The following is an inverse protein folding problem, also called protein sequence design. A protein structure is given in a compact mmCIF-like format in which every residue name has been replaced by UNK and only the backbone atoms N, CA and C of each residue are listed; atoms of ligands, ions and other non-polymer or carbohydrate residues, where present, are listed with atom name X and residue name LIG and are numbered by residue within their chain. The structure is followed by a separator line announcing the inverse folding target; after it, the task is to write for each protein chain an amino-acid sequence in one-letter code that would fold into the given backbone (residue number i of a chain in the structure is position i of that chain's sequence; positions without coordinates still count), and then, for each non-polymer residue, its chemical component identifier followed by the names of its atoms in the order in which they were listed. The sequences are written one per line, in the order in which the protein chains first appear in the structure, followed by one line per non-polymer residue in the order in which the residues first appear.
data_IF_404764564946
#
_entry.id   IF_404764564946
#
_cell.length_a   1.000
_cell.length_b   1.000
_cell.length_c   1.000
_cell.angle_alpha   90.00
_cell.angle_beta   90.00
_cell.angle_gamma   90.00
#
_symmetry.space_group_name_H-M   'P 1'
#
loop_
_entity.id
_entity.type
_entity.pdbx_description
1 polymer ?
#
# COMPACT_ATOMS: atom_id res chain seq x y z
N UNK A 1 16.46 -54.56 -24.88
CA UNK A 1 15.57 -53.88 -24.92
C UNK A 1 15.71 -52.98 -23.57
N UNK A 2 15.84 -51.97 -24.44
CA UNK A 2 16.14 -50.73 -22.96
C UNK A 2 15.00 -49.85 -22.79
N UNK A 3 14.65 -49.81 -21.58
CA UNK A 3 13.34 -49.05 -21.11
C UNK A 3 13.64 -47.41 -20.39
N UNK A 4 13.63 -46.54 -21.84
CA UNK A 4 13.30 -45.44 -22.02
C UNK A 4 12.57 -44.64 -20.75
N UNK A 5 13.03 -44.52 -19.32
CA UNK A 5 12.11 -43.77 -18.45
C UNK A 5 11.82 -42.54 -18.56
N UNK A 6 10.48 -41.87 -19.18
CA UNK A 6 10.27 -40.92 -19.42
C UNK A 6 10.03 -39.74 -18.19
N UNK A 7 11.07 -39.23 -17.38
CA UNK A 7 10.61 -38.24 -16.01
C UNK A 7 10.00 -37.51 -16.69
N UNK A 8 9.05 -37.15 -16.46
CA UNK A 8 8.31 -35.73 -16.35
C UNK A 8 8.09 -34.94 -15.57
N UNK A 9 9.31 -33.55 -15.54
CA UNK A 9 9.50 -32.34 -14.79
C UNK A 9 7.70 -32.15 -14.84
N UNK A 10 7.38 -32.20 -14.00
CA UNK A 10 6.11 -31.15 -13.70
C UNK A 10 6.96 -30.20 -12.93
N UNK A 11 6.53 -28.68 -13.81
CA UNK A 11 7.28 -27.16 -13.72
C UNK A 11 5.75 -26.66 -12.96
N UNK A 12 6.10 -26.68 -11.76
CA UNK A 12 4.88 -25.94 -10.62
C UNK A 12 5.02 -24.33 -11.07
N UNK A 13 5.03 -23.95 -11.90
CA UNK A 13 5.06 -22.63 -12.46
C UNK A 13 4.16 -21.84 -10.91
N UNK A 14 4.70 -21.15 -9.66
CA UNK A 14 3.75 -20.08 -8.93
C UNK A 14 2.89 -19.46 -9.85
N UNK A 15 2.17 -19.60 -9.75
CA UNK A 15 1.12 -18.39 -10.42
C UNK A 15 1.05 -17.60 -9.21
N UNK A 16 1.47 -15.92 -9.15
CA UNK A 16 0.93 -15.04 -7.80
C UNK A 16 -0.22 -15.05 -7.97
N UNK A 17 -0.93 -15.58 -7.57
CA UNK A 17 -2.69 -15.20 -7.96
C UNK A 17 -3.03 -14.02 -6.85
N UNK A 18 -2.76 -12.68 -7.99
CA UNK A 18 -3.88 -11.70 -6.95
C UNK A 18 -5.26 -11.86 -7.05
N UNK A 19 -5.69 -11.73 -5.61
CA UNK A 19 -7.05 -11.83 -5.05
C UNK A 19 -7.56 -10.46 -5.40
N UNK A 20 -8.77 -10.60 -6.11
CA UNK A 20 -9.81 -9.18 -6.08
C UNK A 20 -11.11 -9.08 -5.45
N UNK A 21 -11.08 -8.36 -4.26
CA UNK A 21 -12.33 -8.22 -3.58
C UNK A 21 -13.51 -6.86 -4.02
N UNK A 22 -14.21 -7.07 -4.08
CA UNK A 22 -15.07 -6.07 -4.44
C UNK A 22 -16.22 -5.40 -3.14
N UNK A 23 -16.18 -3.96 -3.42
CA UNK A 23 -17.59 -3.65 -2.25
C UNK A 23 -17.11 -4.08 -0.70
N UNK A 24 -15.84 -3.63 -0.68
CA UNK A 24 -15.50 -3.95 1.30
C UNK A 24 -15.67 -3.07 1.97
N UNK A 25 -16.25 -2.84 3.38
CA UNK A 25 -16.71 -2.22 4.19
C UNK A 25 -15.33 -1.07 4.38
N UNK A 26 -15.36 -0.17 4.86
CA UNK A 26 -14.26 0.65 5.69
C UNK A 26 -15.26 -0.02 7.34
N UNK A 27 -13.60 -0.45 7.82
CA UNK A 27 -14.17 -0.51 9.42
C UNK A 27 -13.46 0.38 9.84
N UNK A 28 -11.90 0.46 9.80
CA UNK A 28 -11.02 1.44 10.72
C UNK A 28 -9.85 1.94 9.46
N UNK A 29 -9.58 3.62 9.58
CA UNK A 29 -8.17 3.63 8.67
C UNK A 29 -7.10 3.74 10.15
N UNK A 30 -6.11 3.39 10.33
CA UNK A 30 -5.04 2.65 11.23
C UNK A 30 -4.53 4.07 11.09
N UNK A 31 -3.61 4.22 9.87
CA UNK A 31 -2.63 5.21 9.60
C UNK A 31 -2.42 5.94 8.26
N UNK A 32 -1.65 6.48 7.54
CA UNK A 32 -1.88 6.86 5.90
C UNK A 32 -1.74 5.66 5.56
N UNK A 33 -1.38 4.44 5.62
CA UNK A 33 -1.29 3.22 4.52
C UNK A 33 -1.83 2.14 5.13
N UNK A 34 -2.46 1.83 6.30
CA UNK A 34 -2.77 0.90 7.05
C UNK A 34 -4.71 1.11 7.20
N UNK A 35 -5.50 -0.07 6.56
CA UNK A 35 -6.70 0.40 6.69
C UNK A 35 -7.33 -1.10 7.34
N UNK A 36 -8.34 -1.47 7.90
CA UNK A 36 -9.04 -2.49 8.38
C UNK A 36 -10.46 -2.30 7.69
N UNK A 37 -10.48 -3.40 6.85
CA UNK A 37 -11.67 -3.73 5.87
C UNK A 37 -12.76 -4.84 6.09
N UNK A 38 -14.10 -4.71 5.74
CA UNK A 38 -15.07 -6.00 6.70
C UNK A 38 -15.77 -6.03 5.02
N UNK A 39 -15.72 -7.75 5.06
CA UNK A 39 -16.14 -8.44 3.80
C UNK A 39 -16.56 -9.70 4.18
N UNK A 40 -17.71 -10.24 4.39
CA UNK A 40 -18.08 -11.43 4.47
C UNK A 40 -17.79 -12.03 5.56
N UNK A 41 -18.24 -11.37 6.96
CA UNK A 41 -18.49 -11.49 8.44
C UNK A 41 -16.12 -11.70 8.55
N UNK A 42 -15.71 -11.04 7.64
CA UNK A 42 -14.56 -11.06 7.91
C UNK A 42 -13.48 -9.99 8.23
N UNK A 43 -12.13 -9.50 8.84
CA UNK A 43 -12.04 -7.91 8.92
C UNK A 43 -10.58 -8.18 7.88
N UNK A 44 -10.74 -7.91 7.21
CA UNK A 44 -8.58 -7.53 6.29
C UNK A 44 -8.25 -6.54 6.93
N UNK A 45 -7.06 -7.12 7.42
CA UNK A 45 -6.22 -6.12 7.77
C UNK A 45 -5.49 -5.33 6.47
N UNK A 46 -5.35 -4.02 5.55
CA UNK A 46 -4.93 -4.39 4.65
C UNK A 46 -3.78 -3.21 5.15
N UNK A 47 -2.41 -3.35 4.02
CA UNK A 47 -1.47 -2.30 4.21
C UNK A 47 -1.28 -2.21 2.67
N UNK A 48 -1.11 -0.89 2.26
CA UNK A 48 -1.36 -0.29 1.23
C UNK A 48 0.17 -0.51 0.55
N UNK A 49 0.04 -1.42 -0.55
CA UNK A 49 1.43 -1.15 -1.28
C UNK A 49 2.15 -0.25 -1.95
N UNK A 50 3.31 -0.47 -2.30
CA UNK A 50 4.02 0.40 -3.22
C UNK A 50 4.17 1.79 -2.12
N UNK A 51 3.49 2.18 -0.91
CA UNK A 51 3.97 3.24 -0.10
C UNK A 51 4.26 3.20 0.94
N UNK A 52 4.93 4.22 1.41
CA UNK A 52 5.08 4.38 2.84
C UNK A 52 4.68 5.66 3.72
N UNK A 53 3.60 5.72 4.76
CA UNK A 53 3.71 7.08 5.08
C UNK A 53 3.88 7.29 6.55
N UNK A 54 3.88 8.42 6.76
CA UNK A 54 4.49 8.94 7.74
C UNK A 54 3.86 8.29 9.15
N UNK A 55 4.65 7.07 9.95
CA UNK A 55 4.37 7.03 11.50
C UNK A 55 3.39 8.60 11.93
N UNK A 56 2.63 7.59 13.09
CA UNK A 56 1.58 8.47 13.69
C UNK A 56 2.04 9.40 14.63
N UNK A 57 3.35 9.38 15.11
CA UNK A 57 4.30 10.23 15.83
C UNK A 57 5.47 10.61 15.00
N UNK A 58 5.39 10.71 13.87
CA UNK A 58 6.08 11.49 13.03
C UNK A 58 5.50 13.02 12.62
N UNK A 59 6.41 13.60 12.30
CA UNK A 59 5.73 14.87 11.28
C UNK A 59 4.85 14.78 10.13
N UNK A 60 3.64 14.92 9.87
CA UNK A 60 2.71 14.64 9.35
C UNK A 60 1.82 13.34 8.86
N UNK A 61 2.32 12.39 10.42
CA UNK A 61 1.73 11.27 10.71
C UNK A 61 0.45 11.17 10.65
N UNK A 62 -0.07 12.16 11.24
CA UNK A 62 -1.68 12.83 11.37
C UNK A 62 -2.28 12.94 10.42
N UNK A 63 -1.50 14.32 9.40
CA UNK A 63 -2.05 14.56 8.25
C UNK A 63 -2.40 13.69 7.34
N UNK A 64 -1.68 12.62 7.05
CA UNK A 64 -1.29 11.38 6.26
C UNK A 64 -2.52 10.50 6.40
N UNK A 65 -2.74 10.30 8.02
CA UNK A 65 -3.84 9.19 8.02
C UNK A 65 -5.74 9.97 8.36
N UNK A 66 -5.54 11.42 8.03
CA UNK A 66 -6.72 12.16 8.04
C UNK A 66 -7.04 12.50 6.73
N UNK A 67 -5.99 12.53 5.71
CA UNK A 67 -5.87 12.65 4.60
C UNK A 67 -6.89 11.21 3.83
N UNK A 68 -5.94 10.23 4.07
CA UNK A 68 -6.44 8.75 3.80
C UNK A 68 -8.29 8.44 4.24
N UNK A 69 -8.64 8.91 5.42
CA UNK A 69 -9.54 9.08 5.73
C UNK A 69 -10.92 9.78 5.01
N UNK A 70 -10.40 11.16 4.44
CA UNK A 70 -11.12 11.71 3.64
C UNK A 70 -11.18 11.38 2.44
N UNK A 71 -10.48 10.73 1.70
CA UNK A 71 -10.39 9.48 1.00
C UNK A 71 -11.46 8.46 0.38
N UNK A 72 -11.67 8.17 2.34
CA UNK A 72 -12.24 6.64 1.95
C UNK A 72 -13.63 6.93 2.45
N UNK A 73 -14.15 8.42 2.61
CA UNK A 73 -14.90 8.71 3.82
C UNK A 73 -16.28 8.30 3.70
N UNK A 74 -16.60 7.71 2.19
CA UNK A 74 -18.30 7.33 1.45
C UNK A 74 -17.80 5.91 0.96
N UNK A 75 -18.78 5.18 1.79
CA UNK A 75 -19.25 3.21 0.74
C UNK A 75 -18.12 2.48 0.77
N UNK A 76 -18.12 1.96 0.07
CA UNK A 76 -17.06 0.68 -0.39
C UNK A 76 -15.90 1.14 -0.98
N UNK A 77 -14.95 0.31 -0.99
CA UNK A 77 -13.83 0.01 -2.02
C UNK A 77 -13.52 -1.01 -2.24
N UNK A 78 -12.82 -1.22 -3.74
CA UNK A 78 -12.27 -2.50 -4.25
C UNK A 78 -10.95 -3.02 -3.38
N UNK A 79 -10.91 -4.05 -3.51
CA UNK A 79 -9.34 -4.26 -3.17
C UNK A 79 -8.48 -5.59 -4.14
N UNK A 80 -7.16 -4.90 -4.59
CA UNK A 80 -6.19 -6.33 -4.91
C UNK A 80 -4.99 -6.40 -4.11
N UNK A 81 -5.49 -7.99 -3.72
CA UNK A 81 -4.46 -8.33 -2.52
C UNK A 81 -3.45 -9.13 -3.42
N UNK A 82 -2.28 -8.62 -3.45
CA UNK A 82 -1.29 -9.76 -4.08
C UNK A 82 0.09 -10.39 -3.07
N UNK A 83 -0.22 -10.31 -1.52
CA UNK A 83 0.00 -11.02 -0.82
C UNK A 83 -0.05 -11.18 0.61
N UNK A 84 0.56 -11.01 1.63
CA UNK A 84 0.42 -11.04 3.07
C UNK A 84 2.00 -11.04 3.61
N UNK A 85 1.87 -10.12 4.51
CA UNK A 85 3.30 -9.71 4.96
C UNK A 85 3.26 -10.62 6.62
N UNK A 86 4.77 -10.59 6.73
CA UNK A 86 5.01 -11.47 8.26
C UNK A 86 4.27 -11.10 9.47
N UNK A 87 3.27 -10.13 9.54
CA UNK A 87 2.45 -9.50 10.82
C UNK A 87 1.16 -10.15 10.14
N UNK A 88 0.60 -10.82 9.22
CA UNK A 88 -0.40 -11.12 8.44
C UNK A 88 -1.48 -10.31 8.06
N UNK A 89 -0.68 -9.07 7.90
CA UNK A 89 -1.71 -7.74 6.90
C UNK A 89 -1.89 -8.61 5.86
N UNK A 90 -2.79 -7.97 4.88
CA UNK A 90 -2.94 -8.10 3.21
C UNK A 90 -2.11 -7.00 3.08
N UNK A 91 -1.15 -7.47 1.77
CA UNK A 91 -0.62 -6.35 0.91
C UNK A 91 -1.65 -6.16 -0.77
N UNK A 92 -1.88 -4.93 -0.16
CA UNK A 92 -2.99 -4.32 -1.37
C UNK A 92 -2.66 -2.91 -2.10
N UNK A 93 -3.59 -3.01 -3.42
CA UNK A 93 -3.41 -1.99 -3.54
C UNK A 93 -5.36 -1.70 -3.57
N UNK A 94 -5.55 -0.09 -3.52
CA UNK A 94 -7.15 -0.21 -2.95
C UNK A 94 -8.21 0.62 -4.00
N UNK A 95 -8.98 0.81 -4.47
CA UNK A 95 -9.92 1.40 -5.91
C UNK A 95 -11.26 1.62 -5.19
N UNK A 96 -11.32 3.24 -5.06
CA UNK A 96 -12.83 4.11 -4.47
C UNK A 96 -12.99 4.74 -5.74
N UNK A 97 -14.26 4.16 -6.59
CA UNK A 97 -14.56 4.50 -7.81
C UNK A 97 -13.73 4.54 -8.94
N UNK A 98 -12.73 3.75 -9.46
CA UNK A 98 -11.61 3.01 -9.80
C UNK A 98 -10.57 4.12 -9.70
N UNK A 99 -10.07 4.53 -9.07
CA UNK A 99 -9.40 5.17 -8.78
C UNK A 99 -8.14 4.46 -7.41
N UNK A 100 -7.23 4.52 -7.72
CA UNK A 100 -6.26 4.04 -7.26
C UNK A 100 -5.51 5.17 -5.83
N UNK A 101 -6.05 4.77 -5.20
CA UNK A 101 -6.03 5.29 -3.44
C UNK A 101 -4.75 5.44 -2.90
N UNK A 102 -4.01 4.28 -3.49
CA UNK A 102 -2.24 4.07 -3.07
C UNK A 102 -1.43 5.49 -3.89
N UNK A 103 -1.68 5.58 -4.83
CA UNK A 103 -1.50 6.28 -5.87
C UNK A 103 -2.11 7.74 -5.24
N UNK A 104 -2.75 7.88 -5.06
CA UNK A 104 -3.55 9.17 -4.64
C UNK A 104 -2.81 10.08 -3.40
N UNK A 105 -2.68 9.06 -2.29
CA UNK A 105 -1.69 9.41 -1.36
C UNK A 105 -0.38 10.13 -1.85
N UNK A 106 0.66 9.82 -2.50
CA UNK A 106 1.62 10.21 -3.39
C UNK A 106 1.73 11.35 -4.02
N UNK A 107 0.31 11.27 -4.84
CA UNK A 107 0.11 12.43 -5.81
C UNK A 107 -0.17 13.42 -4.46
N UNK A 108 -0.68 13.37 -3.68
CA UNK A 108 -1.52 14.34 -2.68
C UNK A 108 -0.21 14.89 -1.60
N UNK A 109 0.64 14.21 -1.65
CA UNK A 109 2.02 14.27 -0.78
C UNK A 109 2.05 13.55 0.78
N UNK A 110 1.53 12.99 1.03
CA UNK A 110 0.71 12.07 1.99
C UNK A 110 1.38 10.77 2.61
N UNK A 111 2.15 10.17 1.57
CA UNK A 111 2.90 9.24 1.46
C UNK A 111 3.94 9.48 0.32
N UNK A 112 5.73 8.29 1.18
CA UNK A 112 6.67 8.16 0.05
C UNK A 112 6.29 7.07 -0.63
N UNK A 113 7.01 7.22 -1.77
CA UNK A 113 7.24 5.84 -2.74
C UNK A 113 8.20 4.84 -1.78
N UNK A 114 7.77 3.43 -1.62
CA UNK A 114 8.42 2.72 -1.17
C UNK A 114 9.49 1.77 -2.02
N UNK A 115 10.64 2.31 -1.85
CA UNK A 115 11.82 1.91 -3.39
C UNK A 115 11.78 0.48 -2.82
N UNK A 116 11.69 -0.35 -1.81
CA UNK A 116 12.28 -1.63 -1.86
C UNK A 116 10.91 -2.64 -2.28
N UNK A 117 9.73 -1.66 -2.35
CA UNK A 117 8.19 -2.70 -3.02
C UNK A 117 7.99 -2.05 -4.03
N UNK A 118 7.82 -0.79 -4.73
CA UNK A 118 7.48 -0.50 -5.93
C UNK A 118 7.89 -1.30 -7.02
N UNK A 119 6.93 -1.64 -7.74
CA UNK A 119 6.64 -2.08 -8.95
C UNK A 119 6.08 -1.36 -10.28
N UNK A 120 5.22 -0.46 -9.62
CA UNK A 120 5.01 0.18 -10.96
C UNK A 120 6.05 2.08 -10.31
N UNK A 121 6.50 1.89 -11.77
CA UNK A 121 7.70 3.03 -11.54
C UNK A 121 6.89 4.70 -11.84
N UNK A 122 5.86 3.99 -12.64
CA UNK A 122 5.32 5.56 -12.71
C UNK A 122 4.99 6.61 -11.00
N UNK A 123 5.09 5.80 -9.95
CA UNK A 123 4.79 6.10 -8.93
C UNK A 123 6.00 7.32 -8.38
N UNK A 124 7.26 7.47 -9.23
CA UNK A 124 8.32 8.40 -9.07
C UNK A 124 7.98 9.38 -9.50
N UNK A 125 7.39 9.71 -10.67
CA UNK A 125 6.93 10.94 -11.50
C UNK A 125 5.50 11.65 -10.25
N UNK A 126 4.98 10.74 -9.84
CA UNK A 126 3.80 11.21 -9.35
C UNK A 126 4.66 11.85 -7.92
N UNK A 127 5.44 11.40 -6.92
CA UNK A 127 6.27 11.54 -5.97
C UNK A 127 6.81 13.12 -6.40
N UNK A 128 7.46 13.19 -7.49
CA UNK A 128 8.26 14.09 -8.48
C UNK A 128 7.68 15.35 -8.07
N UNK A 129 6.54 15.12 -9.09
CA UNK A 129 5.40 16.16 -9.31
C UNK A 129 5.11 16.69 -7.85
N UNK A 130 4.50 15.88 -6.81
CA UNK A 130 4.00 16.22 -5.54
C UNK A 130 4.67 17.57 -4.99
N UNK A 131 6.51 16.39 -4.52
CA UNK A 131 7.84 17.25 -4.38
C UNK A 131 7.75 18.90 -5.24
N UNK A 132 7.77 19.00 -6.81
CA UNK A 132 7.83 20.35 -6.73
C UNK A 132 6.95 21.42 -6.70
N UNK A 133 5.65 20.69 -6.59
CA UNK A 133 4.15 21.99 -5.92
C UNK A 133 4.34 21.70 -4.56
N UNK A 134 5.03 21.08 -3.57
CA UNK A 134 5.41 21.36 -2.35
C UNK A 134 4.32 20.80 -1.57
N UNK A 135 3.25 19.93 -1.96
CA UNK A 135 2.62 18.94 -1.61
C UNK A 135 2.38 18.37 -0.39
N UNK A 136 1.39 18.55 0.46
CA UNK A 136 1.78 17.62 1.94
C UNK A 136 2.44 17.69 2.51
N UNK A 137 3.03 16.57 3.10
CA UNK A 137 5.02 16.57 3.89
C UNK A 137 5.71 17.54 2.87
N UNK A 138 5.55 17.64 1.77
CA UNK A 138 7.14 18.44 0.69
C UNK A 138 6.78 19.83 1.08
N UNK A 139 5.80 20.41 1.71
CA UNK A 139 6.39 21.53 2.56
C UNK A 139 7.37 21.78 3.49
N UNK A 140 7.75 21.07 4.13
CA UNK A 140 8.93 20.62 4.68
C UNK A 140 10.37 20.41 4.13
N UNK A 141 11.07 20.82 3.85
CA UNK A 141 12.48 20.26 3.18
C UNK A 141 12.96 19.29 3.74
N UNK A 142 12.86 19.34 4.78
CA UNK A 142 13.44 18.16 6.07
C UNK A 142 12.94 16.89 5.96
N UNK A 143 11.62 16.62 5.25
CA UNK A 143 10.98 15.80 5.42
C UNK A 143 11.62 14.43 5.20
N UNK A 144 11.61 13.64 6.71
CA UNK A 144 12.37 12.24 6.56
C UNK A 144 11.39 11.24 6.44
N UNK A 145 12.22 10.35 5.24
CA UNK A 145 11.45 8.78 5.00
C UNK A 145 10.74 7.78 6.35
N UNK A 146 9.24 7.26 6.27
CA UNK A 146 9.18 6.75 7.50
C UNK A 146 10.46 5.49 7.64
N UNK A 147 10.80 4.79 6.59
CA UNK A 147 11.91 3.82 7.15
C UNK A 147 13.33 4.40 7.37
N UNK A 148 13.31 5.76 7.44
CA UNK A 148 14.52 6.06 7.99
C UNK A 148 14.14 6.82 9.89
N UNK A 149 12.84 7.17 9.67
CA UNK A 149 12.05 7.46 11.44
C UNK A 149 12.57 6.55 11.99
N UNK A 150 11.61 4.96 11.89
CA UNK A 150 11.77 4.25 12.17
C UNK A 150 13.10 3.37 12.92
N UNK A 151 14.32 3.84 11.86
CA UNK A 151 15.80 3.42 12.30
C UNK A 151 16.53 4.31 13.65
N UNK A 152 15.98 5.42 13.68
CA UNK A 152 16.45 6.27 14.69
C UNK A 152 15.58 5.93 16.01
N UNK A 153 14.46 5.45 16.42
CA UNK A 153 13.92 5.12 17.29
C UNK A 153 14.50 3.89 17.95
N UNK A 154 15.24 2.73 17.14
CA UNK A 154 15.71 1.94 17.73
C UNK A 154 17.33 2.15 18.30
N UNK A 155 17.35 3.07 18.27
CA UNK A 155 18.99 3.70 18.79
C UNK A 155 18.49 4.64 20.05
#
# INVERSE_FOLDING_TARGET
MKNLSLLAVLLISNFCFSEYLEKLVIKKVVDGDTVHLYHDDTIYKVRLIEIDAPERNQPFGKDSTDYLKRLLNEGKVDVEISGTDRYGRKLGRLYWKGRDINREMVIAGYAWVYDDYVTDKSFYENQSKARELRKGLWKDSNSIPPWEWRKRKKQ
#
